data_IF_687572379610
#
_entry.id   IF_687572379610
#
_cell.length_a   1.000
_cell.length_b   1.000
_cell.length_c   1.000
_cell.angle_alpha   90.00
_cell.angle_beta   90.00
_cell.angle_gamma   90.00
#
_symmetry.space_group_name_H-M   'P 1'
#
loop_
_entity.id
_entity.type
_entity.pdbx_description
1 polymer ?
#
# COMPACT_ATOMS: atom_id res chain seq x y z
N UNK A 1 10.33 -15.69 -7.61
CA UNK A 1 10.97 -14.38 -7.20
C UNK A 1 10.43 -13.67 -5.97
N UNK A 2 10.79 -14.46 -4.95
CA UNK A 2 10.62 -13.45 -3.91
C UNK A 2 10.93 -12.11 -4.03
N UNK A 3 9.45 -11.16 -3.74
CA UNK A 3 9.68 -10.08 -3.63
C UNK A 3 7.96 -9.55 -3.06
N UNK A 4 8.22 -7.67 -2.67
CA UNK A 4 7.46 -7.32 -1.68
C UNK A 4 6.42 -6.38 -2.60
N UNK A 5 5.36 -6.23 -2.61
CA UNK A 5 4.47 -5.23 -3.52
C UNK A 5 3.46 -4.37 -1.99
N UNK A 6 3.69 -3.31 -1.91
CA UNK A 6 2.48 -2.52 -1.00
C UNK A 6 1.82 -1.81 -1.94
N UNK A 7 0.67 -2.03 -1.82
CA UNK A 7 -0.78 -0.84 -2.04
C UNK A 7 -0.88 -0.11 -0.56
N UNK A 8 -1.21 1.05 -1.22
CA UNK A 8 -1.99 2.17 -0.14
C UNK A 8 -2.97 2.43 -0.35
N UNK A 9 -4.25 1.95 0.62
CA UNK A 9 -5.26 2.58 0.15
C UNK A 9 -6.01 3.00 1.82
N UNK A 10 -6.48 4.26 1.79
CA UNK A 10 -6.88 4.56 3.43
C UNK A 10 -8.96 4.77 3.15
N UNK A 11 -9.19 4.54 1.97
CA UNK A 11 -10.89 4.59 1.75
C UNK A 11 -11.09 5.21 0.67
N UNK A 12 -9.92 5.80 -0.67
CA UNK A 12 -10.43 6.64 -1.26
C UNK A 12 -11.29 5.54 -2.30
N UNK A 13 -12.15 5.97 -3.41
CA UNK A 13 -13.02 5.31 -4.23
C UNK A 13 -14.16 4.18 -3.39
N UNK A 14 -13.92 3.83 -2.33
CA UNK A 14 -14.45 2.64 -1.85
C UNK A 14 -13.84 0.87 -2.15
N UNK A 15 -14.66 0.06 -1.25
CA UNK A 15 -14.19 -1.07 -1.05
C UNK A 15 -13.91 -1.61 -2.48
N UNK A 16 -15.10 -1.59 -3.06
CA UNK A 16 -15.52 -1.89 -4.47
C UNK A 16 -14.16 -1.90 -5.85
N UNK A 17 -13.83 -0.51 -5.35
CA UNK A 17 -12.50 0.18 -6.36
C UNK A 17 -11.63 -0.82 -5.98
N UNK A 18 -10.84 -0.67 -4.41
CA UNK A 18 -9.80 -1.11 -4.05
C UNK A 18 -9.67 -3.11 -4.01
N UNK A 19 -11.16 -3.67 -3.92
CA UNK A 19 -10.69 -4.92 -4.29
C UNK A 19 -10.38 -5.30 -5.80
N UNK A 20 -11.05 -4.05 -6.70
CA UNK A 20 -11.10 -4.57 -8.29
C UNK A 20 -9.41 -4.63 -8.05
N UNK A 21 -8.64 -3.20 -7.72
CA UNK A 21 -7.20 -2.93 -7.80
C UNK A 21 -6.70 -3.49 -6.93
N UNK A 22 -6.35 -4.41 -5.73
CA UNK A 22 -5.74 -5.01 -5.34
C UNK A 22 -5.85 -6.47 -5.97
N UNK A 23 -7.16 -6.95 -7.07
CA UNK A 23 -7.03 -8.14 -7.88
C UNK A 23 -6.25 -7.90 -8.97
N UNK A 24 -6.34 -6.79 -9.30
CA UNK A 24 -4.81 -6.43 -10.91
C UNK A 24 -3.85 -6.56 -10.14
N UNK A 25 -3.34 -5.93 -8.94
CA UNK A 25 -1.97 -6.03 -8.39
C UNK A 25 -1.27 -7.40 -8.43
N UNK A 26 -2.31 -8.70 -7.74
CA UNK A 26 -2.07 -9.49 -7.72
C UNK A 26 -1.67 -10.49 -8.55
N UNK A 27 -3.05 -9.89 -10.18
CA UNK A 27 -2.73 -10.46 -11.06
C UNK A 27 -1.00 -10.63 -11.85
N UNK A 28 -0.63 -9.54 -12.04
CA UNK A 28 0.41 -8.68 -12.32
C UNK A 28 1.88 -8.65 -11.52
N UNK A 29 1.59 -9.68 -10.57
CA UNK A 29 2.55 -9.92 -9.55
C UNK A 29 2.21 -11.15 -8.83
N UNK A 30 2.51 -12.27 -9.89
CA UNK A 30 1.80 -13.48 -9.28
C UNK A 30 3.18 -13.77 -8.26
N UNK A 31 2.63 -14.61 -7.41
CA UNK A 31 3.85 -15.31 -6.33
C UNK A 31 4.51 -14.65 -5.34
N UNK A 32 4.05 -12.53 -5.58
CA UNK A 32 5.06 -11.93 -4.72
C UNK A 32 4.07 -11.45 -3.41
N UNK A 33 4.34 -11.14 -2.38
CA UNK A 33 4.05 -11.17 -1.06
C UNK A 33 3.15 -9.27 -1.47
N UNK A 34 2.16 -9.39 -1.36
CA UNK A 34 1.12 -8.29 -1.52
C UNK A 34 0.95 -7.66 0.15
N UNK A 35 1.12 -6.64 0.44
CA UNK A 35 1.14 -5.83 1.43
C UNK A 35 -0.19 -4.64 1.45
N UNK A 36 -0.77 -4.75 2.35
CA UNK A 36 -1.89 -3.88 2.29
C UNK A 36 -1.88 -2.50 3.25
N UNK A 37 -1.02 -0.91 3.05
CA UNK A 37 -1.24 -0.45 3.90
C UNK A 37 -2.61 0.67 4.03
N UNK A 38 -3.55 0.03 5.30
CA UNK A 38 -5.09 0.76 5.36
C UNK A 38 -5.14 1.30 6.31
N UNK A 39 -6.42 1.64 6.67
CA UNK A 39 -6.79 1.46 7.81
C UNK A 39 -7.81 0.55 8.62
N UNK A 40 -7.80 0.74 9.93
CA UNK A 40 -8.75 -0.35 10.63
C UNK A 40 -10.18 -1.26 9.93
N UNK A 41 -10.63 0.34 9.40
CA UNK A 41 -12.19 -0.91 8.55
C UNK A 41 -11.77 -1.11 7.60
N UNK A 42 -10.33 -0.46 6.68
CA UNK A 42 -10.14 -0.45 5.56
C UNK A 42 -9.93 -2.20 5.40
N UNK A 43 -8.94 -2.70 6.57
CA UNK A 43 -8.86 -3.79 6.85
C UNK A 43 -9.72 -4.75 6.89
N UNK A 44 -11.07 -4.45 7.19
CA UNK A 44 -11.79 -5.11 7.70
C UNK A 44 -12.72 -5.42 6.20
N UNK A 45 -12.85 -4.20 5.05
CA UNK A 45 -12.83 -4.35 4.05
C UNK A 45 -12.25 -5.30 3.17
N UNK A 46 -11.38 -5.21 2.85
CA UNK A 46 -9.85 -5.72 2.25
C UNK A 46 -10.31 -7.33 2.51
N UNK A 47 -10.76 -7.91 3.05
CA UNK A 47 -10.45 -9.23 3.68
C UNK A 47 -8.99 -9.96 3.63
N UNK A 48 -9.34 -11.29 2.65
CA UNK A 48 -8.05 -12.02 2.05
C UNK A 48 -7.43 -10.99 1.34
N UNK A 49 -7.86 -10.62 0.23
CA UNK A 49 -7.11 -9.66 -0.56
C UNK A 49 -5.79 -9.27 -0.83
N UNK A 50 -5.34 -9.25 0.49
CA UNK A 50 -3.70 -9.31 0.78
C UNK A 50 -3.33 -10.38 1.40
N UNK A 51 -1.88 -10.22 1.52
CA UNK A 51 -1.24 -11.35 2.50
C UNK A 51 -1.01 -10.67 3.77
N UNK A 52 -0.64 -9.02 3.91
CA UNK A 52 -0.76 -8.69 4.80
C UNK A 52 -0.95 -7.11 5.33
N UNK A 53 -2.00 -7.16 6.07
CA UNK A 53 -2.45 -5.97 6.33
C UNK A 53 -1.76 -4.79 7.50
N UNK A 54 -1.78 -3.69 7.12
CA UNK A 54 -1.21 -2.72 8.20
C UNK A 54 -2.18 -1.78 8.12
N UNK A 55 -3.11 -1.92 9.39
CA UNK A 55 -4.30 -0.85 9.54
C UNK A 55 -3.32 0.33 10.20
N UNK A 56 -2.48 0.60 9.98
CA UNK A 56 -2.12 1.85 10.91
C UNK A 56 -1.26 3.30 9.56
N UNK A 57 -2.33 2.74 8.43
CA UNK A 57 -2.38 3.45 7.27
C UNK A 57 -2.72 5.22 7.57
N UNK A 58 -3.57 5.31 8.24
CA UNK A 58 -4.31 6.62 8.46
C UNK A 58 -3.34 7.09 10.02
N UNK A 59 -2.49 6.75 10.52
CA UNK A 59 -1.81 7.15 12.00
C UNK A 59 -1.20 8.72 11.53
N UNK A 60 -1.81 9.78 12.44
CA UNK A 60 -1.64 11.17 12.56
C UNK A 60 -0.61 11.51 13.27
N UNK A 61 0.03 12.54 12.48
CA UNK A 61 1.46 13.57 13.06
C UNK A 61 2.64 13.18 12.79
N UNK A 62 3.60 13.94 13.03
CA UNK A 62 5.24 13.42 12.76
C UNK A 62 5.28 11.92 13.15
N UNK A 63 5.58 11.49 14.16
CA UNK A 63 6.06 10.38 14.82
C UNK A 63 5.27 9.21 13.90
N UNK A 64 3.46 9.09 13.43
CA UNK A 64 2.80 8.53 12.44
C UNK A 64 3.50 7.91 11.72
N UNK A 65 4.23 9.03 10.91
CA UNK A 65 4.42 9.62 9.64
C UNK A 65 6.03 8.91 9.39
N UNK A 66 6.71 9.37 10.63
CA UNK A 66 8.51 8.43 10.33
C UNK A 66 7.93 7.06 10.87
N UNK A 67 7.12 6.30 11.55
CA UNK A 67 6.66 4.95 11.53
C UNK A 67 6.24 4.53 10.33
N UNK A 68 5.33 4.96 9.74
CA UNK A 68 5.20 4.32 8.36
C UNK A 68 6.57 4.53 7.48
N UNK A 69 7.08 5.59 7.42
CA UNK A 69 8.28 5.69 6.73
C UNK A 69 9.37 4.49 6.79
N UNK A 70 9.97 4.23 8.14
CA UNK A 70 10.41 3.56 8.52
C UNK A 70 9.86 1.88 8.23
N UNK A 71 9.02 1.43 8.40
CA UNK A 71 7.60 0.43 7.94
C UNK A 71 7.93 -0.15 6.26
N UNK A 72 7.77 1.20 5.86
CA UNK A 72 7.61 0.77 4.28
C UNK A 72 8.83 0.33 4.01
N UNK A 73 10.30 1.14 4.17
CA UNK A 73 11.85 1.54 3.90
C UNK A 73 11.97 -0.17 4.36
N UNK A 74 11.42 -0.57 5.34
CA UNK A 74 12.15 -2.00 6.01
C UNK A 74 11.35 -2.88 5.16
N UNK A 75 10.21 -2.99 5.01
CA UNK A 75 9.50 -4.30 3.83
C UNK A 75 10.58 -4.17 2.32
N UNK A 76 11.35 -3.11 2.31
CA UNK A 76 12.24 -3.10 1.19
C UNK A 76 10.85 -3.09 -0.23
N UNK A 77 10.13 -2.91 -0.25
CA UNK A 77 9.01 -3.41 -1.73
C UNK A 77 9.94 -2.96 -2.55
N UNK A 78 9.50 -3.84 -3.89
CA UNK A 78 9.92 -3.59 -5.45
C UNK A 78 8.78 -2.22 -5.96
N UNK A 79 7.82 -2.54 -5.30
CA UNK A 79 6.71 -1.59 -5.93
C UNK A 79 5.46 -1.42 -5.10
N UNK A 80 5.24 0.35 -5.07
CA UNK A 80 4.13 0.72 -4.39
C UNK A 80 3.40 1.25 -4.97
N UNK A 81 2.09 0.79 -5.02
CA UNK A 81 0.92 0.95 -5.36
C UNK A 81 0.35 2.43 -4.56
N UNK A 82 0.35 3.40 -4.87
CA UNK A 82 -0.79 4.79 -4.28
C UNK A 82 -2.05 4.56 -4.89
N UNK A 83 -2.79 3.91 -4.55
CA UNK A 83 -4.85 4.37 -4.65
C UNK A 83 -5.17 4.68 -4.07
N UNK A 84 -4.82 5.44 -2.84
CA UNK A 84 -5.19 6.47 -2.21
C UNK A 84 -4.84 8.37 -3.02
N UNK A 85 -3.90 8.52 -3.64
CA UNK A 85 -3.62 9.83 -4.27
C UNK A 85 -3.55 10.84 -3.51
N UNK A 86 -3.20 10.66 -2.04
CA UNK A 86 -2.98 12.09 -1.30
C UNK A 86 -1.82 12.63 -1.12
N UNK A 87 -1.78 14.05 -1.04
CA UNK A 87 -0.39 14.74 -1.00
C UNK A 87 0.51 14.23 -0.10
N UNK A 88 -0.30 13.22 0.98
CA UNK A 88 0.53 12.98 1.75
C UNK A 88 1.50 11.79 1.37
N UNK A 89 0.74 10.76 0.96
CA UNK A 89 0.93 9.09 -0.04
C UNK A 89 2.02 9.92 -0.86
N UNK A 90 2.20 10.55 -1.34
CA UNK A 90 3.09 11.28 -2.62
C UNK A 90 4.00 11.83 -2.30
N UNK A 91 3.48 12.54 -0.81
CA UNK A 91 5.23 12.93 -0.47
C UNK A 91 6.41 11.25 0.64
N UNK A 92 5.27 10.42 0.31
CA UNK A 92 6.12 9.43 1.21
C UNK A 92 7.25 9.00 0.27
N UNK A 93 6.72 9.18 -1.30
CA UNK A 93 7.55 8.66 -2.21
C UNK A 93 9.37 9.20 -2.20
N UNK A 94 9.41 10.43 -2.20
CA UNK A 94 10.54 11.31 -1.47
C UNK A 94 11.63 10.35 -0.20
N UNK A 95 10.93 9.70 0.53
CA UNK A 95 11.13 9.15 1.86
C UNK A 95 11.57 7.81 2.21
N UNK A 96 11.14 6.74 1.33
CA UNK A 96 10.93 5.56 1.10
C UNK A 96 12.37 4.87 0.56
N UNK A 97 12.73 4.13 1.06
CA UNK A 97 14.73 3.81 0.88
C UNK A 97 14.62 1.90 1.20
N UNK A 98 14.84 1.23 0.33
CA UNK A 98 15.69 0.99 -0.72
C UNK A 98 14.27 1.84 -1.92
N UNK A 99 14.62 2.88 -2.31
CA UNK A 99 13.85 3.67 -3.53
C UNK A 99 12.83 2.78 -4.33
N UNK A 100 11.32 2.42 -3.84
CA UNK A 100 10.58 1.42 -4.91
C UNK A 100 10.23 1.71 -5.91
N UNK A 101 9.60 1.29 -7.05
CA UNK A 101 8.61 1.79 -8.14
C UNK A 101 7.30 2.30 -7.60
N UNK A 102 7.08 3.29 -7.75
CA UNK A 102 6.09 4.15 -7.16
C UNK A 102 5.12 4.26 -8.77
N UNK A 103 3.86 3.59 -8.15
CA UNK A 103 2.68 3.66 -9.36
C UNK A 103 1.36 4.05 -8.89
N UNK A 104 0.82 5.13 -9.49
CA UNK A 104 -0.38 6.03 -8.38
C UNK A 104 -1.70 5.12 -9.09
N UNK A 105 -1.55 4.08 -9.67
CA UNK A 105 -2.61 3.09 -10.18
C UNK A 105 -2.68 1.86 -9.89
N UNK A 106 -3.60 1.49 -10.36
CA UNK A 106 -3.41 -0.62 -10.08
C UNK A 106 -2.95 -0.58 -11.50
N UNK A 107 -2.04 -1.90 -11.97
CA UNK A 107 -1.96 -2.07 -13.44
C UNK A 107 -2.94 -2.46 -14.00
N UNK A 108 -3.60 -2.12 -15.22
CA UNK A 108 -5.24 -1.97 -15.84
C UNK A 108 -4.59 -2.86 -17.24
#
# INVERSE_FOLDING_TARGET
>A
MSGTVVAIWLGAGGAAHAASCLAAIREAHPGVRLILLTTPEGRREAGDLADICWPDGAARGPSGFLARMRRLSWASPSHIHDLEGSCMTRFLRFCVWPRPQWRLRAPF
#
